data_IF_359868964523
#
_entry.id   IF_359868964523
#
_cell.length_a   1.000
_cell.length_b   1.000
_cell.length_c   1.000
_cell.angle_alpha   90.00
_cell.angle_beta   90.00
_cell.angle_gamma   90.00
#
_symmetry.space_group_name_H-M   'P 1'
#
loop_
_entity.id
_entity.type
_entity.pdbx_description
1 polymer ?
#
# COMPACT_ATOMS: atom_id res chain seq x y z
N UNK A 1 1.51 10.90 -21.54
CA UNK A 1 1.40 11.46 -20.63
C UNK A 1 2.34 10.92 -19.94
N UNK A 2 3.58 11.28 -19.90
CA UNK A 2 5.16 10.69 -19.01
C UNK A 2 4.82 11.07 -17.66
N UNK A 3 5.22 9.94 -17.04
CA UNK A 3 5.73 10.24 -14.84
C UNK A 3 6.83 10.14 -14.91
N UNK A 4 7.79 10.70 -13.61
CA UNK A 4 8.24 10.60 -13.43
C UNK A 4 8.73 11.13 -12.19
N UNK A 5 9.82 10.87 -10.77
CA UNK A 5 10.06 11.43 -9.84
C UNK A 5 11.37 12.62 -10.02
N UNK A 6 10.58 14.07 -9.59
CA UNK A 6 11.12 15.06 -9.24
C UNK A 6 12.39 15.40 -8.11
N UNK A 7 13.29 16.27 -7.92
CA UNK A 7 13.89 16.34 -6.56
C UNK A 7 12.75 17.60 -6.28
N UNK A 8 12.94 17.35 -4.90
CA UNK A 8 13.38 16.82 -4.10
C UNK A 8 12.93 15.53 -4.01
N UNK A 9 13.32 14.23 -4.24
CA UNK A 9 12.90 12.79 -4.02
C UNK A 9 14.16 11.92 -3.49
N UNK A 10 14.18 11.44 -2.65
CA UNK A 10 15.19 10.03 -1.92
C UNK A 10 16.08 9.39 -3.42
N UNK A 11 17.20 9.89 -3.80
CA UNK A 11 17.48 9.25 -5.46
C UNK A 11 17.67 8.01 -4.93
N UNK A 12 17.54 6.26 -5.66
CA UNK A 12 17.32 4.94 -5.87
C UNK A 12 16.95 4.25 -4.60
N UNK A 13 15.65 4.87 -3.64
CA UNK A 13 15.12 3.87 -2.95
C UNK A 13 14.03 3.94 -3.71
N UNK A 14 13.19 4.88 -4.68
CA UNK A 14 11.91 4.50 -5.55
C UNK A 14 12.24 4.68 -7.27
N UNK A 15 11.23 3.78 -7.61
CA UNK A 15 11.08 3.87 -8.94
C UNK A 15 9.65 4.47 -9.30
N UNK A 16 9.74 4.46 -10.50
CA UNK A 16 8.25 5.23 -11.17
C UNK A 16 8.24 4.56 -12.95
N UNK A 17 7.42 4.36 -12.89
CA UNK A 17 6.88 3.80 -14.59
C UNK A 17 6.64 4.36 -15.21
N UNK A 18 7.51 5.02 -15.80
CA UNK A 18 6.85 6.25 -16.81
C UNK A 18 5.59 6.33 -18.11
N UNK A 19 4.53 5.34 -17.85
CA UNK A 19 4.39 5.18 -18.77
C UNK A 19 2.35 4.39 -17.59
N UNK A 20 2.74 4.29 -17.31
CA UNK A 20 1.52 3.76 -16.11
C UNK A 20 1.74 4.54 -14.64
N UNK A 21 2.68 5.53 -14.05
CA UNK A 21 2.87 5.97 -12.73
C UNK A 21 3.08 4.86 -11.80
N UNK A 22 2.82 3.68 -12.11
CA UNK A 22 3.36 2.64 -10.82
C UNK A 22 4.84 2.82 -10.21
N UNK A 23 4.33 3.30 -8.89
CA UNK A 23 5.62 3.29 -7.84
C UNK A 23 6.03 2.13 -7.15
N UNK A 24 7.34 1.52 -7.03
CA UNK A 24 7.81 0.39 -6.76
C UNK A 24 8.87 1.20 -5.43
N UNK A 25 9.48 0.30 -5.00
CA UNK A 25 10.62 0.65 -3.63
C UNK A 25 11.58 -0.19 -4.12
N UNK A 26 12.93 0.45 -4.20
CA UNK A 26 13.78 -0.72 -3.71
C UNK A 26 14.10 -1.56 -2.67
N UNK A 27 14.62 -2.64 -2.89
CA UNK A 27 14.88 -3.31 -1.54
C UNK A 27 15.61 -2.60 -0.33
N UNK A 28 15.34 -2.99 1.32
CA UNK A 28 16.22 -2.06 2.73
C UNK A 28 15.74 -0.76 2.58
N UNK A 29 14.57 -0.40 2.56
CA UNK A 29 13.89 0.79 2.94
C UNK A 29 13.82 0.71 4.54
N UNK A 30 15.07 1.82 5.19
CA UNK A 30 14.56 2.07 6.53
C UNK A 30 12.94 2.50 6.95
N UNK A 31 12.64 2.38 8.19
CA UNK A 31 11.37 2.54 8.71
C UNK A 31 11.14 4.17 8.79
N UNK A 32 10.36 4.75 8.38
CA UNK A 32 10.06 6.61 7.82
C UNK A 32 9.02 6.94 7.17
N UNK A 33 9.14 7.90 7.29
CA UNK A 33 8.34 8.65 5.95
C UNK A 33 8.99 9.48 4.79
N UNK A 34 9.01 8.99 3.54
CA UNK A 34 9.50 9.20 2.48
C UNK A 34 9.01 9.98 1.36
N UNK A 35 9.17 11.70 1.09
CA UNK A 35 8.58 12.19 0.67
C UNK A 35 8.94 12.32 -0.62
N UNK A 36 8.10 12.10 -1.82
CA UNK A 36 8.68 12.10 -3.20
C UNK A 36 7.96 12.72 -4.47
N UNK A 37 8.51 13.41 -4.90
CA UNK A 37 7.87 14.73 -5.47
C UNK A 37 7.53 14.01 -6.98
N UNK A 38 6.46 13.59 -7.32
CA UNK A 38 5.73 12.74 -8.84
C UNK A 38 5.55 14.03 -10.11
N UNK A 39 6.06 13.96 -10.48
CA UNK A 39 5.97 14.78 -11.78
C UNK A 39 5.01 13.93 -13.51
N UNK A 40 4.20 14.47 -13.72
CA UNK A 40 3.38 14.06 -15.04
C UNK A 40 3.85 15.16 -16.28
N UNK A 41 4.20 14.94 -17.77
CA UNK A 41 3.93 15.47 -18.48
C UNK A 41 3.32 15.29 -19.91
N UNK A 42 2.70 15.85 -20.50
CA UNK A 42 1.93 15.82 -21.85
C UNK A 42 3.38 16.10 -22.88
N UNK A 43 4.18 16.49 -22.66
CA UNK A 43 5.15 17.02 -23.52
C UNK A 43 5.45 18.40 -23.47
N UNK A 44 4.36 19.12 -23.00
CA UNK A 44 4.48 20.83 -23.46
C UNK A 44 3.84 21.37 -22.09
N UNK A 45 2.69 20.82 -21.29
CA UNK A 45 3.02 21.17 -19.79
C UNK A 45 3.12 19.88 -18.96
N UNK A 46 3.54 20.34 -17.21
CA UNK A 46 4.13 19.63 -16.23
C UNK A 46 3.67 19.80 -15.42
N UNK A 47 3.12 19.10 -14.35
CA UNK A 47 2.24 18.59 -13.69
C UNK A 47 3.11 17.77 -12.34
N UNK A 48 2.76 18.91 -10.58
CA UNK A 48 4.07 18.05 -9.92
C UNK A 48 2.95 17.57 -8.75
N UNK A 49 2.97 16.90 -8.32
CA UNK A 49 2.65 16.11 -6.54
C UNK A 49 3.43 15.55 -5.89
N UNK A 50 2.81 16.03 -4.53
CA UNK A 50 3.79 15.11 -3.08
C UNK A 50 3.32 13.95 -2.66
N UNK A 51 4.11 12.88 -2.98
CA UNK A 51 3.23 11.87 -2.38
C UNK A 51 3.93 11.40 -0.88
N UNK A 52 3.39 11.05 0.21
CA UNK A 52 4.28 10.27 1.45
C UNK A 52 4.12 9.03 1.28
N UNK A 53 4.73 8.29 1.43
CA UNK A 53 5.36 6.76 0.97
C UNK A 53 5.36 6.60 3.15
N UNK A 54 5.15 5.40 3.80
CA UNK A 54 4.90 5.03 4.90
C UNK A 54 5.60 4.06 5.04
N UNK A 55 6.86 3.92 5.44
CA UNK A 55 7.51 2.45 5.72
C UNK A 55 7.03 1.99 7.20
N UNK A 56 6.78 1.07 7.49
CA UNK A 56 6.55 0.34 8.76
C UNK A 56 7.76 -1.19 8.61
N UNK A 57 7.76 -1.16 10.19
CA UNK A 57 8.36 -2.32 9.97
C UNK A 57 7.15 -3.44 10.86
N UNK A 58 7.47 -4.56 10.20
CA UNK A 58 6.64 -5.70 10.39
C UNK A 58 7.38 -6.99 11.73
N UNK A 59 6.93 -7.02 13.01
CA UNK A 59 7.08 -7.65 13.67
C UNK A 59 6.97 -9.13 14.25
N UNK A 60 7.50 -9.72 15.13
CA UNK A 60 7.30 -11.27 14.36
C UNK A 60 5.55 -11.44 15.58
N UNK A 61 5.25 -10.94 15.90
CA UNK A 61 3.76 -11.04 17.04
C UNK A 61 2.84 -10.60 16.36
N UNK A 62 3.32 -9.54 15.57
CA UNK A 62 2.26 -9.22 14.54
C UNK A 62 1.61 -10.82 13.73
N UNK A 63 3.02 -11.29 13.08
CA UNK A 63 2.86 -12.39 12.14
C UNK A 63 2.28 -13.50 12.88
N UNK A 64 2.38 -13.80 14.24
CA UNK A 64 1.86 -14.51 14.84
C UNK A 64 0.48 -14.70 15.20
N UNK A 65 -0.23 -13.19 15.08
CA UNK A 65 -1.57 -12.98 15.38
C UNK A 65 -2.03 -12.19 13.58
N UNK A 66 -1.66 -13.42 12.79
CA UNK A 66 -1.94 -12.67 11.70
C UNK A 66 -3.24 -13.75 10.78
N UNK A 67 -4.15 -13.28 10.24
CA UNK A 67 -4.95 -14.04 9.44
C UNK A 67 -4.94 -13.63 7.83
N UNK A 68 -4.79 -14.49 7.06
CA UNK A 68 -5.15 -14.55 5.48
C UNK A 68 -6.52 -14.79 5.06
N UNK A 69 -6.78 -13.46 4.18
CA UNK A 69 -8.21 -13.84 3.92
C UNK A 69 -8.14 -14.19 2.25
N UNK A 70 -8.36 -14.48 1.62
CA UNK A 70 -8.39 -14.70 -0.17
C UNK A 70 -9.99 -14.30 -0.35
N UNK A 71 -10.06 -12.81 -1.39
CA UNK A 71 -11.04 -12.30 -2.14
C UNK A 71 -11.65 -12.23 -3.59
N UNK A 72 -12.81 -13.42 -4.09
CA UNK A 72 -12.75 -13.92 -5.19
C UNK A 72 -12.81 -12.31 -6.03
N UNK A 73 -11.94 -12.30 -7.67
CA UNK A 73 -12.71 -11.74 -8.48
C UNK A 73 -12.50 -10.31 -7.86
N UNK A 74 -11.50 -9.60 -7.01
CA UNK A 74 -11.28 -8.90 -6.54
C UNK A 74 -9.89 -8.43 -7.24
N UNK A 75 -9.66 -7.13 -7.82
CA UNK A 75 -8.54 -6.87 -8.00
C UNK A 75 -7.44 -5.74 -6.95
N UNK A 76 -6.24 -5.71 -6.58
CA UNK A 76 -5.48 -5.15 -5.46
C UNK A 76 -5.79 -3.57 -5.76
N UNK A 77 -5.96 -2.59 -6.92
CA UNK A 77 -6.69 -1.64 -7.08
C UNK A 77 -8.12 -1.38 -7.32
N UNK A 78 -8.51 -2.15 -7.22
CA UNK A 78 -10.12 -1.71 -6.74
C UNK A 78 -10.50 -1.73 -5.01
N UNK A 79 -10.00 -2.95 -4.29
CA UNK A 79 -9.83 -3.18 -3.36
C UNK A 79 -9.15 -1.91 -2.15
N UNK A 80 -8.25 -1.34 -2.62
CA UNK A 80 -7.65 -0.67 -1.74
C UNK A 80 -8.09 0.63 -2.35
N UNK A 81 -8.66 0.91 -3.27
CA UNK A 81 -9.58 2.29 -3.20
C UNK A 81 -10.90 2.36 -3.29
N UNK A 82 -11.84 1.41 -3.14
CA UNK A 82 -12.80 1.01 -2.86
C UNK A 82 -13.22 0.21 -1.52
N UNK A 83 -12.73 -0.59 -1.36
CA UNK A 83 -13.38 -1.66 -0.29
C UNK A 83 -12.81 -1.71 0.79
N UNK A 84 -11.53 -1.14 0.88
CA UNK A 84 -10.46 -1.34 2.18
C UNK A 84 -10.71 -1.15 3.66
N UNK A 85 -11.32 0.52 3.37
CA UNK A 85 -12.06 0.78 4.96
C UNK A 85 -13.23 0.60 5.21
N UNK A 86 -13.95 -0.07 4.59
CA UNK A 86 -15.18 -1.12 4.63
C UNK A 86 -14.72 -2.65 5.35
N UNK A 87 -14.08 -3.05 4.73
CA UNK A 87 -13.52 -4.23 5.16
C UNK A 87 -13.21 -4.25 6.65
N UNK A 88 -12.17 -3.37 6.94
CA UNK A 88 -11.59 -3.36 7.99
C UNK A 88 -12.28 -2.75 9.25
N UNK A 89 -13.31 -2.15 8.61
CA UNK A 89 -14.37 -1.13 9.90
C UNK A 89 -15.12 -2.41 9.85
N UNK A 90 -15.95 -3.09 8.87
CA UNK A 90 -16.38 -4.41 9.82
C UNK A 90 -16.29 -5.12 10.63
N UNK A 91 -14.65 -5.82 9.90
CA UNK A 91 -14.09 -6.65 11.06
C UNK A 91 -13.73 -6.27 12.20
N UNK A 92 -13.40 -4.98 12.57
CA UNK A 92 -13.22 -4.35 14.17
C UNK A 92 -14.61 -4.36 14.65
N UNK A 93 -15.31 -3.74 14.00
CA UNK A 93 -17.10 -4.05 14.38
C UNK A 93 -17.18 -5.38 14.93
N UNK A 94 -17.64 -6.48 14.03
CA UNK A 94 -17.92 -8.11 14.34
C UNK A 94 -16.99 -8.52 15.35
N UNK A 95 -15.53 -8.24 15.06
CA UNK A 95 -14.51 -9.06 16.26
C UNK A 95 -14.65 -8.14 17.63
N UNK A 96 -14.58 -7.15 18.02
CA UNK A 96 -14.82 -6.09 18.86
C UNK A 96 -13.08 -5.64 19.15
N UNK A 97 -12.42 -6.35 18.30
CA UNK A 97 -10.70 -5.66 18.37
C UNK A 97 -10.44 -5.20 17.26
N UNK A 98 -8.90 -4.82 17.49
CA UNK A 98 -8.40 -3.74 16.43
C UNK A 98 -8.29 -4.95 15.25
N UNK A 99 -8.40 -4.13 13.79
CA UNK A 99 -8.04 -4.79 12.79
C UNK A 99 -7.26 -3.80 12.08
N UNK A 100 -5.46 -4.86 11.61
CA UNK A 100 -4.87 -3.65 11.02
C UNK A 100 -4.72 -4.89 9.47
N UNK A 101 -4.87 -3.82 8.48
CA UNK A 101 -4.22 -4.62 7.38
C UNK A 101 -2.76 -4.62 6.65
N UNK A 102 -1.77 -5.11 6.62
CA UNK A 102 -0.19 -5.23 6.29
C UNK A 102 -0.02 -5.93 5.50
N UNK A 103 -0.68 -6.10 4.42
CA UNK A 103 -0.64 -7.05 3.10
C UNK A 103 -1.83 -7.18 2.18
N UNK A 104 -1.30 -6.53 0.89
CA UNK A 104 -2.58 -6.83 -0.29
C UNK A 104 -1.67 -7.27 -1.60
N UNK A 105 -1.94 -8.79 -1.84
CA UNK A 105 -1.62 -9.23 -2.89
C UNK A 105 -2.16 -9.95 -3.76
N UNK A 106 -1.71 -9.82 -5.20
CA UNK A 106 -2.48 -10.08 -6.12
C UNK A 106 -2.44 -11.73 -5.96
N UNK A 107 -3.27 -12.82 -6.34
CA UNK A 107 -3.47 -13.91 -6.30
C UNK A 107 -3.76 -14.39 -7.85
N UNK A 108 -3.89 -15.78 -8.05
CA UNK A 108 -4.04 -16.21 -9.45
C UNK A 108 -5.66 -15.89 -9.70
N UNK A 109 -6.15 -15.96 -11.09
CA UNK A 109 -7.27 -16.10 -11.49
C UNK A 109 -7.79 -14.90 -11.07
N UNK A 110 -7.02 -13.44 -11.27
CA UNK A 110 -7.76 -11.81 -10.60
C UNK A 110 -8.04 -12.06 -9.12
N UNK A 111 -7.80 -12.83 -8.40
CA UNK A 111 -8.09 -12.90 -6.90
C UNK A 111 -7.47 -12.15 -6.44
N UNK A 112 -7.24 -11.99 -5.09
CA UNK A 112 -6.73 -11.12 -4.11
C UNK A 112 -6.25 -11.76 -2.60
N UNK A 113 -5.16 -11.86 -2.20
CA UNK A 113 -5.24 -12.44 -0.69
C UNK A 113 -4.48 -11.13 0.23
N UNK A 114 -5.08 -11.14 1.40
CA UNK A 114 -4.97 -9.98 2.24
C UNK A 114 -4.83 -10.46 3.98
N UNK A 115 -3.70 -9.92 4.02
CA UNK A 115 -3.07 -9.96 5.59
C UNK A 115 -3.39 -9.06 6.27
N UNK A 116 -4.12 -9.51 7.38
CA UNK A 116 -4.50 -8.84 8.55
C UNK A 116 -3.93 -8.98 10.12
N UNK A 117 -3.93 -8.41 10.36
CA UNK A 117 -3.16 -8.39 12.02
C UNK A 117 -4.55 -7.87 12.65
N UNK A 118 -4.61 -8.87 14.36
CA UNK A 118 -5.61 -8.86 14.61
C UNK A 118 -5.19 -8.55 16.17
N UNK A 119 -5.26 -7.17 16.63
CA UNK A 119 -4.92 -6.39 17.91
C UNK A 119 -5.58 -6.12 18.57
N UNK A 120 -5.28 -6.97 20.17
CA UNK A 120 -6.47 -5.97 20.98
C UNK A 120 -7.85 -6.75 21.20
N UNK A 121 -7.75 -7.80 22.12
CA UNK A 121 -9.26 -7.66 23.43
C UNK A 121 -8.36 -7.84 24.34
N UNK A 122 -9.10 -6.58 24.89
CA UNK A 122 -8.95 -6.06 26.76
C UNK A 122 -7.87 -6.60 27.39
N UNK A 123 -6.71 -5.98 27.51
CA UNK A 123 -6.07 -6.52 28.65
C UNK A 123 -6.56 -5.76 30.05
#
# INVERSE_FOLDING_TARGET
LEYSLAPPTPARLFTIDPRQGALAAAPGLDTGRYLLNVSVTDGKFTSSASVVVVVQPIWDDMLQHSVSIRLNGVTPQHFVLSQRKGLVRTLKASLQRDVSLISVQAAPHGDLDVLLVISGGVD
#
